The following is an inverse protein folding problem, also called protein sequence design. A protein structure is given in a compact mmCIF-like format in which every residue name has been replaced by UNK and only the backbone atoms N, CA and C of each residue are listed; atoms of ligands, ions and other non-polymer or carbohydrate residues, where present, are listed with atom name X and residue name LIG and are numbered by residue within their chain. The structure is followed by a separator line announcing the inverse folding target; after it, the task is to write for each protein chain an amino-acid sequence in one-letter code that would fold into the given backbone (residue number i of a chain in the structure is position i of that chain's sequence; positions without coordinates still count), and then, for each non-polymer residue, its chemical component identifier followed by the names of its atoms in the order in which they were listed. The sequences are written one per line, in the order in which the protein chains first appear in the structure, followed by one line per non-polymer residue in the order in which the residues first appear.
data_IF_730561008051
#
_entry.id   IF_730561008051
#
_cell.length_a   1.000
_cell.length_b   1.000
_cell.length_c   1.000
_cell.angle_alpha   90.00
_cell.angle_beta   90.00
_cell.angle_gamma   90.00
#
_symmetry.space_group_name_H-M   'P 1'
#
loop_
_entity.id
_entity.type
_entity.pdbx_description
1 polymer ?
#
# COMPACT_ATOMS: atom_id res chain seq x y z
N UNK A 1 15.72 10.20 14.18
CA UNK A 1 15.93 9.03 13.44
C UNK A 1 15.29 8.66 12.83
N UNK A 2 14.56 7.37 13.42
CA UNK A 2 13.38 6.85 13.46
C UNK A 2 12.49 7.14 12.08
N UNK A 3 12.83 8.70 12.84
CA UNK A 3 11.20 9.36 12.23
C UNK A 3 11.59 10.09 10.75
N UNK A 4 12.68 9.94 10.22
CA UNK A 4 13.15 10.44 8.97
C UNK A 4 12.87 8.96 8.22
N UNK A 5 13.30 7.68 9.00
CA UNK A 5 12.88 6.64 8.13
C UNK A 5 11.70 6.65 7.81
N UNK A 6 10.55 6.65 8.75
CA UNK A 6 9.17 6.56 8.78
C UNK A 6 8.48 7.38 7.86
N UNK A 7 9.31 8.30 7.64
CA UNK A 7 8.46 9.42 7.29
C UNK A 7 8.97 9.53 5.46
N UNK A 8 10.14 8.64 5.47
CA UNK A 8 10.72 8.30 3.72
C UNK A 8 9.36 6.92 3.80
N UNK A 9 9.42 6.48 4.09
CA UNK A 9 8.56 4.96 4.00
C UNK A 9 6.83 5.66 3.86
N UNK A 10 6.83 6.88 4.51
CA UNK A 10 5.53 7.04 4.54
C UNK A 10 4.82 7.32 2.68
N UNK A 11 5.91 8.24 2.58
CA UNK A 11 5.88 8.91 0.85
C UNK A 11 6.25 7.57 0.05
N UNK A 12 7.01 6.64 0.43
CA UNK A 12 7.09 6.10 -0.62
C UNK A 12 5.73 5.16 -0.52
N UNK A 13 5.28 4.66 0.06
CA UNK A 13 3.89 3.81 0.36
C UNK A 13 2.42 4.86 -0.19
N UNK A 14 2.83 6.19 -0.17
CA UNK A 14 1.60 7.22 -0.83
C UNK A 14 1.67 7.07 -2.07
N UNK A 15 3.00 7.59 -2.72
CA UNK A 15 3.64 7.73 -4.05
C UNK A 15 3.30 6.37 -4.64
N UNK A 16 3.65 5.36 -4.13
CA UNK A 16 2.71 3.92 -4.61
C UNK A 16 1.67 3.93 -4.76
N UNK A 17 0.81 3.77 -3.86
CA UNK A 17 -0.69 4.13 -4.15
C UNK A 17 -1.08 5.11 -4.67
N UNK A 18 -0.56 6.06 -5.37
CA UNK A 18 -0.80 7.07 -6.21
C UNK A 18 -0.42 6.41 -7.61
N UNK A 19 0.67 5.80 -7.70
CA UNK A 19 0.64 5.41 -8.85
C UNK A 19 -0.18 3.88 -9.60
N UNK A 20 -0.15 3.51 -8.38
CA UNK A 20 -0.70 2.22 -8.57
C UNK A 20 -2.43 2.63 -8.95
N UNK A 21 -3.22 3.26 -8.51
CA UNK A 21 -4.16 4.08 -8.59
C UNK A 21 -4.52 4.49 -10.09
N UNK A 22 -3.06 5.31 -10.48
CA UNK A 22 -3.28 5.59 -12.08
C UNK A 22 -2.95 4.93 -13.08
N UNK A 23 -2.27 4.00 -12.66
CA UNK A 23 -2.06 2.93 -13.77
C UNK A 23 -3.69 1.79 -13.87
N UNK A 24 -4.26 1.71 -12.78
CA UNK A 24 -5.34 0.90 -12.50
C UNK A 24 -6.80 1.65 -13.19
N UNK A 25 -6.74 3.23 -13.00
CA UNK A 25 -7.84 4.28 -13.46
C UNK A 25 -7.78 4.15 -15.09
N UNK A 26 -6.25 3.68 -15.31
CA UNK A 26 -6.52 4.22 -17.03
C UNK A 26 -6.49 2.70 -18.07
N UNK A 27 -5.85 1.52 -16.88
CA UNK A 27 -6.76 0.85 -17.55
C UNK A 27 -8.03 -0.27 -17.65
N UNK A 28 -8.63 0.02 -16.33
CA UNK A 28 -9.81 -0.46 -16.24
C UNK A 28 -10.89 0.29 -16.79
N UNK A 29 -12.09 -0.17 -17.32
CA UNK A 29 -12.37 0.42 -18.02
C UNK A 29 -13.96 0.20 -17.63
N UNK A 30 -14.27 -0.26 -16.47
CA UNK A 30 -15.43 -0.48 -15.98
C UNK A 30 -16.20 0.28 -14.93
N UNK A 31 -17.30 -0.16 -14.26
CA UNK A 31 -18.40 0.62 -13.85
C UNK A 31 -17.87 0.73 -12.80
N UNK A 32 -16.56 -0.49 -12.23
CA UNK A 32 -15.94 -0.30 -10.49
C UNK A 32 -15.35 1.09 -10.54
N UNK A 33 -14.49 1.49 -11.72
CA UNK A 33 -13.94 2.58 -11.21
C UNK A 33 -14.28 3.86 -12.23
N UNK A 34 -15.47 4.38 -11.62
CA UNK A 34 -15.94 5.91 -12.14
C UNK A 34 -15.04 6.76 -11.98
N UNK A 35 -14.47 7.20 -11.17
CA UNK A 35 -13.54 8.55 -11.11
C UNK A 35 -11.95 7.85 -10.77
N UNK A 36 -11.50 8.89 -10.19
CA UNK A 36 -10.14 8.34 -9.81
C UNK A 36 -9.59 8.25 -8.42
N UNK A 37 -11.21 9.19 -7.68
CA UNK A 37 -10.98 8.99 -6.23
C UNK A 37 -11.42 7.30 -6.11
N UNK A 38 -12.49 6.86 -7.08
CA UNK A 38 -12.54 5.34 -6.70
C UNK A 38 -11.01 4.64 -6.91
N UNK A 39 -10.30 4.76 -7.82
CA UNK A 39 -9.09 3.87 -7.83
C UNK A 39 -8.05 4.25 -6.37
N UNK A 40 -8.11 5.86 -6.18
CA UNK A 40 -7.23 5.77 -4.93
C UNK A 40 -7.73 4.91 -3.95
N UNK A 41 -8.82 4.96 -3.52
CA UNK A 41 -9.83 4.39 -2.31
C UNK A 41 -9.59 2.83 -2.65
N UNK A 42 -9.46 2.22 -3.97
CA UNK A 42 -9.11 0.78 -3.97
C UNK A 42 -7.65 0.54 -3.85
N UNK A 43 -6.59 1.30 -4.45
CA UNK A 43 -5.70 1.34 -3.95
C UNK A 43 -5.58 1.04 -2.94
N UNK A 44 -5.68 2.30 -1.92
CA UNK A 44 -5.61 2.28 -0.26
C UNK A 44 -6.00 0.97 0.11
N UNK A 45 -7.19 0.64 -0.22
CA UNK A 45 -7.48 -0.38 0.80
C UNK A 45 -7.08 -1.84 0.44
N UNK A 46 -6.42 -1.97 -0.93
CA UNK A 46 -5.96 -3.31 -0.97
C UNK A 46 -4.73 -3.27 -0.71
N UNK A 47 -3.49 -1.85 -0.67
CA UNK A 47 -2.23 -2.12 -0.13
C UNK A 47 -2.26 -2.11 1.74
N UNK A 48 -3.48 -1.60 2.20
CA UNK A 48 -2.66 -1.99 3.39
C UNK A 48 -3.76 -3.06 4.01
N UNK A 49 -4.39 -3.95 3.17
CA UNK A 49 -4.50 -5.12 3.29
C UNK A 49 -5.83 -5.29 3.84
N UNK A 50 -7.12 -3.96 3.87
CA UNK A 50 -8.24 -3.73 4.22
C UNK A 50 -9.05 -5.13 3.44
N UNK A 51 -9.20 -4.44 2.22
CA UNK A 51 -9.79 -5.22 1.37
C UNK A 51 -10.98 -5.85 1.20
N UNK A 52 -11.90 -4.59 1.60
CA UNK A 52 -13.27 -4.39 1.54
C UNK A 52 -14.09 -5.16 0.27
N UNK A 53 -13.49 -5.05 -0.51
CA UNK A 53 -14.08 -5.99 -1.47
C UNK A 53 -15.32 -5.10 -2.95
N UNK A 54 -15.46 -3.89 -2.42
CA UNK A 54 -16.39 -3.21 -3.06
C UNK A 54 -16.28 -2.44 -4.29
N UNK A 55 -14.67 -2.00 -4.24
CA UNK A 55 -14.22 -1.82 -5.45
C UNK A 55 -13.18 -3.03 -5.61
N UNK A 56 -13.00 -3.51 -7.62
CA UNK A 56 -12.40 -4.27 -7.66
C UNK A 56 -12.43 -4.12 -8.85
N UNK A 57 -10.67 -4.71 -9.67
CA UNK A 57 -10.63 -5.02 -11.43
C UNK A 57 -11.70 -6.29 -11.80
N UNK A 58 -12.07 -5.50 -12.87
CA UNK A 58 -12.96 -6.64 -13.93
C UNK A 58 -12.00 -7.31 -14.75
N UNK A 59 -11.27 -6.44 -15.32
CA UNK A 59 -10.71 -6.98 -16.63
C UNK A 59 -9.40 -7.63 -16.10
N UNK A 60 -9.06 -8.95 -17.48
CA UNK A 60 -8.13 -9.73 -16.75
C UNK A 60 -6.85 -8.97 -16.53
N UNK A 61 -6.23 -8.42 -17.26
CA UNK A 61 -4.61 -7.08 -17.17
C UNK A 61 -5.25 -6.38 -16.00
N UNK A 62 -6.25 -5.89 -15.40
CA UNK A 62 -6.62 -5.08 -14.46
C UNK A 62 -6.08 -6.37 -12.85
N UNK A 63 -6.90 -7.59 -12.89
CA UNK A 63 -6.12 -8.43 -11.96
C UNK A 63 -5.06 -8.73 -11.87
N UNK A 64 -3.97 -8.77 -13.04
CA UNK A 64 -2.94 -9.24 -13.29
C UNK A 64 -2.26 -8.40 -12.28
N UNK A 65 -2.46 -6.63 -12.59
CA UNK A 65 -1.75 -6.00 -12.00
C UNK A 65 -2.04 -5.61 -10.99
N UNK A 66 -3.02 -5.97 -10.43
CA UNK A 66 -3.51 -6.00 -8.68
C UNK A 66 -3.34 -7.22 -8.34
N UNK A 67 -2.45 -8.63 -8.64
CA UNK A 67 -1.87 -9.69 -7.85
C UNK A 67 -0.31 -8.62 -7.78
N UNK A 68 0.42 -8.15 -8.72
CA UNK A 68 1.26 -7.66 -8.85
C UNK A 68 1.77 -6.74 -7.60
N UNK A 69 0.21 -5.59 -7.79
CA UNK A 69 0.59 -4.59 -6.29
C UNK A 69 0.66 -4.57 -5.54
N UNK A 70 -0.09 -6.10 -5.20
CA UNK A 70 -0.61 -6.40 -3.97
C UNK A 70 0.40 -7.10 -3.89
N UNK A 71 0.81 -7.70 -4.20
CA UNK A 71 2.57 -8.73 -3.46
C UNK A 71 3.78 -7.32 -3.12
N UNK A 72 3.59 -6.14 -3.89
CA UNK A 72 4.71 -5.09 -3.45
C UNK A 72 3.91 -4.38 -2.55
N UNK A 73 2.72 -4.43 -2.76
CA UNK A 73 2.02 -3.67 -1.40
C UNK A 73 2.87 -4.26 -0.26
N UNK A 74 2.53 -5.15 0.02
CA UNK A 74 2.55 -6.11 1.37
C UNK A 74 3.76 -5.51 1.58
N UNK A 75 5.19 -6.01 1.06
CA UNK A 75 6.78 -5.39 1.02
C UNK A 75 6.32 -3.93 1.43
N UNK A 76 5.62 -2.98 1.47
CA UNK A 76 6.24 -1.56 1.31
C UNK A 76 5.07 -1.40 2.58
N UNK A 77 4.40 -2.23 3.11
CA UNK A 77 3.62 -1.91 4.13
C UNK A 77 4.13 -2.65 5.62
N UNK A 78 4.86 -3.43 5.09
CA UNK A 78 5.61 -4.57 5.88
C UNK A 78 6.98 -3.88 6.44
N UNK A 79 7.46 -3.11 5.77
CA UNK A 79 8.73 -2.62 6.33
C UNK A 79 8.68 -1.34 7.06
N UNK A 80 7.61 -0.44 6.98
CA UNK A 80 7.93 0.62 8.55
C UNK A 80 7.34 0.00 9.56
N UNK A 81 6.18 -2.04 9.34
CA UNK A 81 6.45 -2.02 10.30
C UNK A 81 7.35 -3.18 10.90
N UNK A 82 7.95 -3.51 10.67
CA UNK A 82 9.88 -4.06 11.15
C UNK A 82 10.41 -3.17 11.58
N UNK A 83 10.22 -1.73 11.07
CA UNK A 83 11.40 -0.83 11.61
C UNK A 83 11.10 -0.33 13.14
N UNK A 84 9.57 -0.39 13.13
CA UNK A 84 8.99 0.41 14.20
C UNK A 84 8.97 -1.07 15.09
N UNK A 85 8.83 -2.03 15.46
CA UNK A 85 8.78 -3.32 15.88
C UNK A 85 10.55 -3.85 16.35
N UNK A 86 11.41 -3.25 15.41
CA UNK A 86 12.91 -3.52 15.76
C UNK A 86 13.66 -2.12 16.51
N UNK A 87 12.55 -1.34 16.79
CA UNK A 87 13.71 -0.29 16.88
C UNK A 87 12.69 -0.16 18.72
N UNK A 88 11.02 -0.54 18.83
CA UNK A 88 11.14 -1.08 19.92
C UNK A 88 11.57 -1.79 20.62
N UNK A 89 12.44 -2.86 20.14
CA UNK A 89 12.69 -4.13 20.82
C UNK A 89 14.04 -4.00 21.37
N UNK A 90 14.62 -3.01 20.22
CA UNK A 90 15.86 -2.31 21.13
C UNK A 90 16.12 -1.72 22.13
N UNK A 91 14.81 -0.60 21.93
CA UNK A 91 14.67 0.15 23.55
C UNK A 91 14.59 -0.73 24.62
N UNK A 92 13.17 -1.40 24.78
CA UNK A 92 13.19 -2.55 25.52
C UNK A 92 14.59 -2.83 26.40
N UNK A 93 15.24 -3.45 25.62
CA UNK A 93 16.83 -4.50 25.57
C UNK A 93 17.43 -3.15 26.35
N UNK A 94 17.99 -2.33 25.77
CA UNK A 94 18.48 -1.26 26.46
C UNK A 94 17.92 -1.17 27.92
N UNK A 95 16.60 -0.82 27.71
CA UNK A 95 16.20 0.06 29.08
C UNK A 95 16.36 -1.38 30.13
N UNK A 96 16.71 -2.52 30.06
CA UNK A 96 17.00 -3.04 31.10
C UNK A 96 18.50 -3.49 32.00
N UNK A 97 19.17 -2.64 30.62
CA UNK A 97 20.57 -2.86 31.03
C UNK A 97 20.70 -1.27 32.37
#
# INVERSE_FOLDING_TARGET
KEKSILLVVLYIALGYILITALIMFNIEDSSMFKNFFDAIYWATTTLTTVGYGDIYPLTNIGKVISMFSSLLGVAIIALPSGVITASYLEELRNSKK
#
